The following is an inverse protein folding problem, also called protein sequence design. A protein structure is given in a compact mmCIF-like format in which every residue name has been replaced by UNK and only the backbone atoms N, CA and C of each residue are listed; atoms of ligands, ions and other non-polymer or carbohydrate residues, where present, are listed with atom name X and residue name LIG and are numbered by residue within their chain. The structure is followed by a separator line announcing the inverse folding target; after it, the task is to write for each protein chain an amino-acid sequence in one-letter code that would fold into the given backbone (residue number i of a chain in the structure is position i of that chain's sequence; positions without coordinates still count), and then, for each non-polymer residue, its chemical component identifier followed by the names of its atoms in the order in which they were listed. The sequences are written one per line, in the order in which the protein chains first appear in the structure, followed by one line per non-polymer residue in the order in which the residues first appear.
data_IF_232815160429
#
_entry.id   IF_232815160429
#
_cell.length_a   1.000
_cell.length_b   1.000
_cell.length_c   1.000
_cell.angle_alpha   90.00
_cell.angle_beta   90.00
_cell.angle_gamma   90.00
#
_symmetry.space_group_name_H-M   'P 1'
#
loop_
_entity.id
_entity.type
_entity.pdbx_description
1 polymer ?
#
# COMPACT_ATOMS: atom_id res chain seq x y z
N UNK A 1 -16.38 -4.22 -8.46
CA UNK A 1 -15.29 -3.29 -9.33
C UNK A 1 -15.89 -2.61 -10.22
N UNK A 2 -15.79 -1.27 -10.83
CA UNK A 2 -16.09 -0.45 -11.07
C UNK A 2 -15.02 0.17 -12.15
N UNK A 3 -15.18 -0.11 -13.58
CA UNK A 3 -14.14 0.47 -14.42
C UNK A 3 -12.56 -0.72 -14.89
N UNK A 4 -11.92 -0.38 -15.47
CA UNK A 4 -10.89 -1.24 -15.52
C UNK A 4 -9.74 -1.52 -14.35
N UNK A 5 -9.27 -2.04 -13.88
CA UNK A 5 -8.19 -2.40 -13.09
C UNK A 5 -6.78 -1.93 -13.64
N UNK A 6 -5.90 -0.54 -13.00
CA UNK A 6 -4.82 -0.13 -12.95
C UNK A 6 -3.80 -1.00 -11.81
N UNK A 7 -2.74 -1.21 -12.86
CA UNK A 7 -2.02 -2.63 -12.22
C UNK A 7 -0.81 -1.76 -12.25
N UNK A 8 -0.75 -0.17 -12.47
CA UNK A 8 0.29 0.55 -12.57
C UNK A 8 1.43 0.39 -10.87
N UNK A 9 2.45 -0.43 -11.05
CA UNK A 9 3.51 -0.66 -9.69
C UNK A 9 3.32 -1.82 -9.60
N UNK A 10 2.41 -2.62 -10.02
CA UNK A 10 2.34 -4.27 -9.30
C UNK A 10 3.20 -4.77 -10.10
N UNK A 11 4.05 -5.96 -9.02
CA UNK A 11 5.05 -6.84 -10.08
C UNK A 11 4.43 -7.92 -10.06
N UNK A 12 4.86 -8.36 -11.53
CA UNK A 12 4.68 -10.18 -11.91
C UNK A 12 5.36 -11.09 -11.11
N UNK A 13 4.78 -12.24 -10.85
CA UNK A 13 3.46 -12.70 -11.14
C UNK A 13 2.37 -12.12 -10.54
N UNK A 14 1.58 -11.60 -11.00
CA UNK A 14 0.29 -11.34 -10.27
C UNK A 14 -1.45 -12.39 -11.40
N UNK A 15 -2.52 -11.85 -10.26
CA UNK A 15 -3.73 -12.69 -10.44
C UNK A 15 -4.78 -11.61 -10.10
N UNK A 16 -5.66 -11.41 -11.21
CA UNK A 16 -6.63 -10.09 -11.08
C UNK A 16 -8.27 -11.50 -11.10
N UNK A 17 -8.61 -11.34 -10.46
CA UNK A 17 -9.98 -12.41 -10.54
C UNK A 17 -10.93 -11.31 -10.95
N UNK A 18 -11.64 -12.28 -12.02
CA UNK A 18 -13.14 -11.29 -12.31
C UNK A 18 -14.06 -11.61 -11.86
N UNK A 19 -14.02 -12.52 -10.90
CA UNK A 19 -15.62 -12.77 -10.24
C UNK A 19 -15.46 -12.77 -8.45
N UNK A 20 -16.21 -11.94 -7.83
CA UNK A 20 -15.86 -12.24 -6.15
C UNK A 20 -16.15 -13.82 -5.67
N UNK A 21 -16.63 -14.77 -6.38
CA UNK A 21 -15.98 -16.05 -5.60
C UNK A 21 -15.19 -16.67 -5.94
N UNK A 22 -14.46 -16.08 -6.89
CA UNK A 22 -13.20 -17.28 -7.68
C UNK A 22 -12.11 -17.66 -6.31
N UNK A 23 -11.44 -18.53 -5.88
CA UNK A 23 -10.73 -18.77 -4.93
C UNK A 23 -9.51 -18.05 -4.32
N UNK A 24 -9.03 -17.82 -3.37
CA UNK A 24 -7.95 -16.80 -3.57
C UNK A 24 -6.65 -17.86 -3.41
N UNK A 25 -5.51 -16.96 -4.63
CA UNK A 25 -4.34 -17.75 -4.25
C UNK A 25 -3.68 -17.11 -3.24
N UNK A 26 -3.52 -17.84 -1.82
CA UNK A 26 -2.60 -17.50 -1.11
C UNK A 26 -1.62 -18.75 -0.97
N UNK A 27 -1.19 -19.43 -1.96
CA UNK A 27 -0.20 -20.66 -1.38
C UNK A 27 1.04 -20.33 -1.42
N UNK A 28 1.72 -20.60 -0.70
CA UNK A 28 3.10 -19.89 -1.17
C UNK A 28 4.28 -20.69 -2.39
N UNK A 29 5.19 -20.27 -2.58
CA UNK A 29 6.01 -20.47 -3.66
C UNK A 29 6.71 -21.53 -3.29
N UNK A 30 7.31 -22.71 -4.04
CA UNK A 30 8.19 -23.44 -3.97
C UNK A 30 9.18 -23.23 -2.24
N UNK A 31 9.80 -21.95 -2.74
CA UNK A 31 10.63 -21.60 -1.55
C UNK A 31 9.89 -21.16 -0.51
N UNK A 32 8.80 -21.07 -0.30
CA UNK A 32 7.92 -20.68 1.11
C UNK A 32 7.49 -19.26 0.85
N UNK A 33 7.66 -18.40 0.35
CA UNK A 33 7.52 -16.78 0.11
C UNK A 33 5.87 -17.01 -0.68
N UNK A 34 5.07 -15.82 0.52
CA UNK A 34 3.72 -15.40 0.02
C UNK A 34 3.69 -14.52 -0.85
N UNK A 35 3.37 -14.43 -1.88
CA UNK A 35 3.59 -13.43 -2.81
C UNK A 35 2.89 -12.27 -2.44
N UNK A 36 1.82 -12.37 -2.01
CA UNK A 36 0.73 -10.83 -1.86
C UNK A 36 0.26 -10.53 -2.73
N UNK A 37 -0.03 -11.12 -4.03
CA UNK A 37 -0.44 -10.70 -5.35
C UNK A 37 -1.82 -11.30 -6.04
N UNK A 38 -2.43 -11.41 -4.91
CA UNK A 38 -3.74 -11.55 -5.86
C UNK A 38 -4.79 -10.88 -5.57
N UNK A 39 -5.52 -10.11 -6.46
CA UNK A 39 -6.26 -9.19 -6.64
C UNK A 39 -7.31 -9.56 -6.78
N UNK A 40 -8.82 -8.93 -5.75
CA UNK A 40 -10.33 -8.73 -6.80
C UNK A 40 -10.84 -7.57 -7.42
N UNK A 41 -9.76 -6.32 -7.49
CA UNK A 41 -9.92 -4.94 -8.34
C UNK A 41 -11.23 -4.16 -7.12
N UNK A 42 -11.17 -4.26 -6.05
CA UNK A 42 -12.40 -3.03 -5.34
C UNK A 42 -11.39 -1.66 -5.38
N UNK A 43 -12.29 -1.09 -5.38
CA UNK A 43 -11.76 0.74 -5.79
C UNK A 43 -12.53 1.55 -4.82
N UNK A 44 -11.90 2.74 -5.05
CA UNK A 44 -13.07 4.01 -4.42
C UNK A 44 -14.48 4.07 -4.93
N UNK A 45 -14.70 3.80 -5.75
CA UNK A 45 -15.66 4.47 -6.66
C UNK A 45 -17.06 3.69 -6.37
N UNK A 46 -16.59 1.67 -6.35
CA UNK A 46 -17.11 0.90 -6.03
C UNK A 46 -17.45 0.85 -4.20
N UNK A 47 -16.99 1.29 -3.57
CA UNK A 47 -17.10 1.71 -2.03
C UNK A 47 -18.39 3.23 -2.44
N UNK A 48 -18.26 3.89 -3.03
CA UNK A 48 -18.73 5.26 -3.38
C UNK A 48 -20.52 4.57 -3.61
N UNK A 49 -20.92 3.20 -4.35
CA UNK A 49 -21.81 2.79 -5.19
C UNK A 49 -22.65 1.87 -3.91
N UNK A 50 -21.94 1.71 -2.88
CA UNK A 50 -22.35 0.86 -1.79
C UNK A 50 -22.52 1.55 -0.78
N UNK A 51 -22.31 3.22 -0.13
CA UNK A 51 -22.45 3.95 0.69
C UNK A 51 -24.03 4.26 1.36
N UNK A 52 -24.80 3.75 0.95
CA UNK A 52 -26.33 3.14 1.03
C UNK A 52 -26.53 2.11 1.98
N UNK A 53 -25.77 1.01 1.16
CA UNK A 53 -26.09 -0.39 2.04
C UNK A 53 -25.11 -0.20 3.40
N UNK A 54 -23.89 0.27 2.99
CA UNK A 54 -23.09 0.93 4.27
C UNK A 54 -24.14 1.62 5.62
N UNK A 55 -24.21 2.46 5.11
CA UNK A 55 -25.26 3.78 6.06
C UNK A 55 -26.59 2.68 6.50
N UNK A 56 -27.19 1.98 5.75
CA UNK A 56 -28.46 0.90 6.31
C UNK A 56 -28.06 -0.13 7.35
N UNK A 57 -27.17 -0.33 7.15
CA UNK A 57 -26.09 -1.05 8.13
C UNK A 57 -25.86 -0.56 9.83
N UNK A 58 -26.26 0.85 9.84
CA UNK A 58 -25.94 1.62 10.38
C UNK A 58 -24.26 2.06 10.89
N UNK A 59 -23.79 1.61 9.95
CA UNK A 59 -22.48 2.10 10.27
C UNK A 59 -22.16 3.80 10.17
N UNK A 60 -21.11 4.19 11.09
CA UNK A 60 -21.02 5.70 11.47
C UNK A 60 -19.38 6.00 10.73
N UNK A 61 -18.91 4.95 10.95
CA UNK A 61 -17.04 5.07 10.48
C UNK A 61 -16.81 3.58 9.74
N UNK A 62 -16.13 4.44 8.28
CA UNK A 62 -15.67 3.50 7.38
C UNK A 62 -13.87 3.94 7.67
N UNK A 63 -13.37 2.30 8.14
CA UNK A 63 -12.34 2.58 8.37
C UNK A 63 -11.61 1.68 7.09
N UNK A 64 -10.44 2.00 6.89
CA UNK A 64 -10.66 1.59 5.35
C UNK A 64 -8.47 1.25 5.91
N UNK A 65 -8.39 -0.33 5.03
CA UNK A 65 -7.12 -0.71 5.49
C UNK A 65 -5.72 0.43 4.29
N UNK A 66 -5.31 0.13 4.47
CA UNK A 66 -3.51 0.80 3.95
C UNK A 66 -4.20 1.39 2.47
N UNK A 67 -4.40 2.44 1.78
CA UNK A 67 -4.95 2.84 0.67
C UNK A 67 -3.53 3.45 -0.06
N UNK A 68 -2.22 3.80 0.31
CA UNK A 68 -1.08 4.02 -0.88
C UNK A 68 -0.57 3.20 -1.26
N UNK A 69 -0.09 3.82 -2.15
CA UNK A 69 0.78 2.92 -3.35
C UNK A 69 1.78 1.58 -3.02
N UNK A 70 1.72 0.32 -3.13
CA UNK A 70 2.47 -1.03 -2.96
C UNK A 70 2.28 -1.74 -3.62
N UNK A 71 3.06 -2.68 -3.52
CA UNK A 71 3.14 -3.58 -4.82
C UNK A 71 2.18 -5.07 -3.93
N UNK A 72 1.98 -4.81 -2.97
CA UNK A 72 0.91 -6.08 -2.36
C UNK A 72 -0.77 -5.83 -2.40
N UNK A 73 -0.91 -6.79 -2.16
CA UNK A 73 -2.48 -6.80 -1.85
C UNK A 73 -3.01 -6.05 -1.09
N UNK A 74 -2.29 -6.05 0.22
CA UNK A 74 -2.81 -5.94 1.82
C UNK A 74 -2.25 -4.37 1.66
N UNK A 75 -1.27 -4.00 1.03
CA UNK A 75 -0.70 -2.50 1.27
C UNK A 75 -0.20 -2.09 2.53
N UNK A 76 0.14 -3.21 2.99
CA UNK A 76 1.31 -2.48 4.41
C UNK A 76 2.80 -2.19 3.78
N UNK A 77 3.29 -2.28 2.55
CA UNK A 77 4.57 -2.55 2.27
C UNK A 77 4.25 -1.25 1.50
N UNK A 78 4.12 -0.03 2.03
CA UNK A 78 3.62 0.99 1.45
C UNK A 78 5.60 1.57 0.40
N UNK A 79 4.77 2.21 -0.56
CA UNK A 79 5.42 2.10 -1.66
C UNK A 79 5.66 4.02 -1.88
N UNK A 80 4.64 4.66 -2.05
CA UNK A 80 4.57 5.85 -1.69
C UNK A 80 3.30 6.64 -1.10
N UNK A 81 4.18 7.03 0.53
CA UNK A 81 2.84 7.75 0.85
C UNK A 81 1.72 8.99 0.75
N UNK A 82 2.53 9.43 -0.52
CA UNK A 82 1.99 10.69 -0.86
C UNK A 82 0.49 10.49 -1.76
N UNK A 83 0.61 9.36 -2.43
CA UNK A 83 -0.29 8.69 -3.90
C UNK A 83 -1.39 7.83 -3.35
N UNK A 84 -2.09 7.72 -3.31
CA UNK A 84 -3.24 6.34 -3.33
C UNK A 84 -2.71 5.06 -4.36
N UNK A 85 -2.96 3.86 -4.30
CA UNK A 85 -2.61 3.07 -5.13
C UNK A 85 -3.50 3.27 -6.27
N UNK A 86 -3.02 3.17 -7.98
CA UNK A 86 -3.23 3.12 -8.72
C UNK A 86 -4.98 2.38 -8.92
N UNK A 87 -4.70 0.81 -8.30
CA UNK A 87 -5.28 0.17 -8.38
C UNK A 87 -6.76 0.25 -7.75
N UNK A 88 -6.78 1.98 -6.68
CA UNK A 88 -7.64 1.80 -5.69
C UNK A 88 -8.60 3.10 -6.52
N UNK A 89 -7.93 3.80 -7.24
CA UNK A 89 -8.18 5.63 -8.05
C UNK A 89 -6.74 6.67 -7.14
N UNK A 90 -7.73 7.41 -7.93
CA UNK A 90 -6.74 9.11 -7.76
C UNK A 90 -7.44 9.64 -6.42
N UNK A 91 -6.20 10.50 -6.48
CA UNK A 91 -6.84 11.04 -5.07
C UNK A 91 -8.05 12.16 -5.12
N UNK A 92 -8.71 12.53 -6.10
CA UNK A 92 -9.41 12.93 -6.14
C UNK A 92 -11.03 12.21 -6.45
N UNK A 93 -10.95 10.83 -6.39
CA UNK A 93 -11.79 9.72 -6.51
C UNK A 93 -11.77 9.16 -4.97
N UNK A 94 -10.51 9.20 -4.29
CA UNK A 94 -10.32 9.77 -2.66
C UNK A 94 -11.56 10.92 -1.87
N UNK A 95 -11.03 11.70 -2.19
CA UNK A 95 -12.13 12.88 -2.45
C UNK A 95 -13.02 13.04 -2.11
N UNK A 96 -13.92 12.36 -3.34
CA UNK A 96 -15.30 11.97 -3.64
C UNK A 96 -15.51 11.11 -3.04
N UNK A 97 -15.09 10.11 -2.18
CA UNK A 97 -15.45 9.18 -1.79
C UNK A 97 -15.84 9.90 -0.04
N UNK A 98 -14.82 10.66 0.42
CA UNK A 98 -15.11 11.09 1.59
C UNK A 98 -15.87 12.31 1.27
N UNK A 99 -16.41 12.60 0.72
CA UNK A 99 -17.15 13.85 0.64
C UNK A 99 -18.96 12.83 0.69
N UNK A 100 -18.76 11.84 -0.24
CA UNK A 100 -20.01 11.04 -0.11
C UNK A 100 -20.33 10.19 1.35
N UNK A 101 -19.37 9.57 1.63
CA UNK A 101 -19.59 9.13 3.34
C UNK A 101 -19.76 10.30 4.35
N UNK A 102 -19.36 11.62 4.01
CA UNK A 102 -19.38 12.22 5.17
C UNK A 102 -20.71 12.62 4.75
N UNK A 103 -21.49 13.06 3.79
CA UNK A 103 -23.09 13.27 3.84
C UNK A 103 -23.81 12.61 4.10
N UNK A 104 -23.63 11.37 4.44
CA UNK A 104 -24.31 10.22 5.23
C UNK A 104 -23.99 10.12 6.59
N UNK A 105 -22.98 10.89 7.14
CA UNK A 105 -22.84 10.73 8.52
C UNK A 105 -21.94 9.82 8.80
N UNK A 106 -21.04 9.76 7.48
CA UNK A 106 -20.01 8.25 7.57
C UNK A 106 -18.87 9.06 7.73
N UNK A 107 -17.94 9.04 8.76
CA UNK A 107 -16.60 9.17 9.12
C UNK A 107 -15.60 8.13 8.50
N UNK A 108 -14.81 9.01 7.91
CA UNK A 108 -13.41 7.92 6.98
C UNK A 108 -12.30 8.02 8.39
N UNK A 109 -11.71 6.57 8.31
CA UNK A 109 -10.44 6.52 9.17
C UNK A 109 -9.51 5.64 8.23
N UNK A 110 -8.17 6.26 7.96
CA UNK A 110 -7.05 5.74 7.22
C UNK A 110 -6.01 4.85 8.13
N UNK A 111 -5.59 3.84 7.63
CA UNK A 111 -4.97 2.73 8.51
C UNK A 111 -2.99 3.45 7.88
N UNK A 112 -2.66 4.38 8.59
CA UNK A 112 -1.41 4.72 9.07
C UNK A 112 -0.59 3.71 8.69
N UNK A 113 0.56 3.24 8.09
CA UNK A 113 1.78 2.40 8.38
C UNK A 113 3.22 2.86 8.75
N UNK A 114 3.64 3.47 9.59
CA UNK A 114 4.17 4.59 9.95
C UNK A 114 6.01 3.72 10.67
N UNK A 115 5.73 2.58 10.83
CA UNK A 115 6.53 2.11 11.07
C UNK A 115 7.97 1.70 10.56
N UNK A 116 7.24 1.15 9.43
CA UNK A 116 8.27 0.43 8.21
C UNK A 116 7.59 1.55 6.46
N UNK A 117 8.50 1.13 5.63
CA UNK A 117 7.91 0.69 4.28
C UNK A 117 8.58 -0.53 3.43
N UNK A 118 7.80 -0.70 2.20
CA UNK A 118 8.09 -1.54 1.64
C UNK A 118 9.69 -1.43 0.89
N UNK A 119 10.44 -2.69 1.19
CA UNK A 119 11.54 -2.34 0.45
C UNK A 119 12.18 -1.93 -0.97
N UNK A 120 11.13 -1.96 -1.86
CA UNK A 120 11.08 -1.26 -3.24
C UNK A 120 10.11 -0.26 -3.22
N UNK A 121 9.74 0.39 -1.98
CA UNK A 121 9.22 1.77 -1.98
C UNK A 121 10.26 3.07 -2.92
N UNK A 122 9.64 4.52 -2.90
CA UNK A 122 10.07 5.37 -3.04
C UNK A 122 11.63 6.13 -2.48
N UNK A 123 11.10 5.62 -1.15
CA UNK A 123 12.42 5.92 -0.32
C UNK A 123 13.96 5.18 0.02
N UNK A 124 13.29 3.70 -0.05
CA UNK A 124 14.81 2.48 -0.06
C UNK A 124 14.77 2.42 -1.43
N UNK A 125 14.01 1.55 -2.68
CA UNK A 125 14.20 1.61 -3.41
C UNK A 125 14.77 0.45 -3.63
N UNK A 126 14.89 -0.95 -3.13
CA UNK A 126 15.71 -2.04 -3.43
C UNK A 126 16.02 -2.25 -4.53
N UNK A 127 14.37 -2.75 -5.57
CA UNK A 127 14.84 -2.82 -6.75
C UNK A 127 15.07 -2.12 -7.91
N UNK A 128 14.65 -0.72 -7.65
CA UNK A 128 14.98 0.57 -8.99
C UNK A 128 14.09 0.43 -9.56
N UNK A 129 12.93 0.30 -9.10
CA UNK A 129 11.49 0.27 -9.40
C UNK A 129 11.10 2.38 -9.81
N UNK A 130 11.99 2.59 -8.77
CA UNK A 130 11.58 4.52 -8.65
C UNK A 130 12.40 5.04 -9.30
N UNK A 131 12.43 6.02 -10.01
CA UNK A 131 13.55 6.65 -10.55
C UNK A 131 14.27 7.65 -9.72
N UNK A 132 13.96 8.25 -8.54
CA UNK A 132 14.55 8.31 -7.60
C UNK A 132 15.59 7.69 -6.96
N UNK A 133 16.52 7.91 -6.23
CA UNK A 133 17.70 7.35 -5.42
C UNK A 133 17.16 6.83 -4.02
N UNK A 134 16.96 6.03 -4.11
CA UNK A 134 16.57 5.72 -2.69
C UNK A 134 17.99 5.01 -1.51
N UNK A 135 17.25 4.71 -0.24
CA UNK A 135 18.38 4.35 1.23
C UNK A 135 19.42 3.28 0.60
N UNK A 136 18.54 2.36 -0.35
CA UNK A 136 19.09 0.97 -0.37
C UNK A 136 20.54 1.36 -1.51
N UNK A 137 20.25 1.89 -2.25
CA UNK A 137 20.73 1.97 -3.77
C UNK A 137 22.18 3.78 -3.48
N UNK A 138 22.07 4.26 -2.68
CA UNK A 138 23.13 5.34 -1.50
C UNK A 138 23.04 5.89 -0.74
N UNK A 139 23.92 5.72 0.25
CA UNK A 139 24.33 6.58 1.46
C UNK A 139 23.90 7.78 1.26
N UNK A 140 24.58 8.54 -0.03
CA UNK A 140 24.11 9.91 -0.03
C UNK A 140 22.87 10.16 -0.31
N UNK A 141 21.82 9.15 -0.87
CA UNK A 141 20.12 9.24 -0.25
C UNK A 141 19.47 10.25 0.37
N UNK A 142 18.56 11.39 -0.04
CA UNK A 142 17.59 12.19 0.78
C UNK A 142 16.95 11.31 1.67
N UNK A 143 17.03 9.81 1.76
CA UNK A 143 16.43 9.05 2.60
C UNK A 143 16.85 7.96 3.52
N UNK A 144 18.38 8.26 3.26
CA UNK A 144 19.11 7.23 4.05
C UNK A 144 19.36 7.41 5.32
N UNK A 145 18.97 8.59 6.05
CA UNK A 145 19.05 8.87 7.55
C UNK A 145 17.46 8.24 7.96
N UNK A 146 16.21 7.51 7.14
CA UNK A 146 15.24 7.32 7.73
C UNK A 146 15.57 5.94 7.90
N UNK A 147 16.34 4.74 7.72
CA UNK A 147 16.82 3.55 7.95
C UNK A 147 18.13 3.18 8.43
N UNK A 148 18.13 2.15 9.65
CA UNK A 148 19.44 1.86 10.03
C UNK A 148 19.89 0.48 9.40
N UNK A 149 21.24 0.92 8.33
CA UNK A 149 21.99 -0.03 7.91
C UNK A 149 22.83 -0.64 9.28
N UNK A 150 23.10 -2.02 9.11
CA UNK A 150 24.09 -3.12 9.96
C UNK A 150 25.48 -2.92 9.10
N UNK A 151 25.38 -3.55 7.83
CA UNK A 151 26.05 -3.49 6.83
C UNK A 151 25.41 -2.80 5.53
N UNK A 152 25.92 -1.42 5.08
CA UNK A 152 24.99 -1.23 3.91
C UNK A 152 25.45 -1.95 2.55
N UNK A 153 24.69 -2.03 1.58
CA UNK A 153 23.33 -1.91 1.80
C UNK A 153 22.30 -3.02 2.59
N UNK A 154 22.91 -4.49 2.38
CA UNK A 154 21.96 -5.61 2.68
C UNK A 154 21.87 -6.21 3.89
N UNK A 155 22.33 -5.36 5.24
CA UNK A 155 21.84 -5.95 6.60
C UNK A 155 21.31 -3.96 6.50
N UNK A 156 19.83 -4.30 7.24
CA UNK A 156 19.08 -3.74 7.92
C UNK A 156 18.22 -4.00 8.74
N UNK A 157 17.77 -2.68 9.91
CA UNK A 157 16.78 -3.01 10.61
C UNK A 157 15.21 -2.91 9.46
N UNK A 158 14.88 -3.98 10.11
CA UNK A 158 13.48 -4.47 9.45
C UNK A 158 12.50 -4.80 10.29
N UNK A 159 10.94 -5.00 10.26
CA UNK A 159 9.91 -5.04 10.58
C UNK A 159 9.76 -6.44 10.80
N UNK A 160 10.13 -7.02 12.10
CA UNK A 160 9.46 -8.76 12.80
C UNK A 160 10.99 -9.55 11.72
N UNK A 161 12.00 -8.27 11.56
CA UNK A 161 12.97 -9.51 10.40
C UNK A 161 12.81 -9.86 9.09
N UNK A 162 11.71 -9.41 8.36
CA UNK A 162 11.22 -9.77 7.06
C UNK A 162 11.61 -8.43 6.37
N UNK A 163 12.84 -8.60 5.40
CA UNK A 163 13.89 -8.01 4.65
C UNK A 163 12.54 -7.20 3.62
N UNK A 164 11.95 -7.26 3.17
CA UNK A 164 10.28 -6.73 2.68
C UNK A 164 9.89 -5.66 3.25
N UNK A 165 10.47 -5.21 4.67
CA UNK A 165 9.96 -4.17 5.39
C UNK A 165 10.72 -3.12 6.33
N UNK A 166 11.84 -2.52 5.69
CA UNK A 166 12.62 -2.09 6.52
C UNK A 166 11.94 -0.87 7.12
N UNK A 167 12.64 -0.97 8.25
CA UNK A 167 12.11 -0.30 9.55
C UNK A 167 12.07 1.55 9.50
N UNK A 168 11.64 2.04 9.78
CA UNK A 168 12.08 3.95 9.83
C UNK A 168 12.24 4.25 10.75
N UNK A 169 13.12 5.15 10.89
CA UNK A 169 13.38 6.04 12.31
C UNK A 169 12.29 7.20 11.98
N UNK A 170 11.45 7.06 13.10
CA UNK A 170 10.50 8.11 13.37
C UNK A 170 10.48 8.98 14.31
N UNK A 171 12.19 9.10 14.74
CA UNK A 171 12.53 10.06 15.17
C UNK A 171 13.25 10.92 14.41
N UNK A 172 13.13 10.40 13.01
CA UNK A 172 13.86 11.69 12.02
C UNK A 172 13.30 12.39 11.16
N UNK A 173 14.04 13.87 11.47
CA UNK A 173 13.01 15.15 11.57
C UNK A 173 12.74 15.19 10.14
N UNK A 174 13.54 14.71 8.90
CA UNK A 174 13.05 14.61 7.31
C UNK A 174 11.95 13.53 7.26
N UNK A 175 11.86 12.40 7.93
CA UNK A 175 10.67 11.59 8.11
C UNK A 175 9.32 12.36 8.56
N UNK A 176 9.42 12.74 9.89
CA UNK A 176 8.39 13.55 9.82
C UNK A 176 7.86 14.75 9.10
#
# INVERSE_FOLDING_TARGET
KTGTVDLTGKLEPYTVHKYWHEEVDWQPTADGIVLNNDFYGGNFKGIIEKLDHIADLGATILYLNPISKSFSNHRYDTGDYKVPDPMLGTVEDFKALCEAAHQRGIRVILDGVYSHTGSDSLYFNKNGTFSGTGAYQSQNSPYSSWYTFYQWPNSYHSWWNFDTLPTVNKMDPEFI
#
